data_IF_511787935542
#
_entry.id   IF_511787935542
#
_cell.length_a   1.000
_cell.length_b   1.000
_cell.length_c   1.000
_cell.angle_alpha   90.00
_cell.angle_beta   90.00
_cell.angle_gamma   90.00
#
_symmetry.space_group_name_H-M   'P 1'
#
loop_
_entity.id
_entity.type
_entity.pdbx_description
1 polymer ?
#
# COMPACT_ATOMS: atom_id res chain seq x y z
N UNK A 1 -37.22 27.79 23.99
CA UNK A 1 -36.11 27.35 24.59
C UNK A 1 -34.41 27.20 23.88
N UNK A 2 -33.35 27.83 24.43
CA UNK A 2 -32.41 28.06 23.41
C UNK A 2 -31.63 26.65 23.82
N UNK A 3 -30.70 26.03 23.14
CA UNK A 3 -30.31 24.64 23.03
C UNK A 3 -28.41 25.51 22.84
N UNK A 4 -28.33 24.54 23.95
CA UNK A 4 -26.39 25.22 24.48
C UNK A 4 -25.31 24.77 23.34
N UNK A 5 -24.81 25.24 22.60
CA UNK A 5 -23.39 25.79 22.38
C UNK A 5 -22.53 25.13 23.44
N UNK A 6 -22.17 24.17 23.55
CA UNK A 6 -20.61 23.54 23.68
C UNK A 6 -19.87 23.98 23.10
N UNK A 7 -18.83 24.85 23.63
CA UNK A 7 -17.58 25.28 23.21
C UNK A 7 -16.53 24.57 23.67
N UNK A 8 -15.68 24.03 22.94
CA UNK A 8 -14.40 23.39 23.27
C UNK A 8 -13.78 24.30 23.89
N UNK A 9 -12.43 23.64 24.72
CA UNK A 9 -12.17 24.31 25.50
C UNK A 9 -10.53 24.63 24.60
N UNK A 10 -10.31 26.07 24.31
CA UNK A 10 -9.11 26.32 23.59
C UNK A 10 -7.62 25.84 24.50
N UNK A 11 -6.76 24.94 23.49
CA UNK A 11 -5.57 24.58 23.77
C UNK A 11 -4.75 25.97 24.18
N UNK A 12 -4.39 26.13 25.33
CA UNK A 12 -3.37 26.84 25.22
C UNK A 12 -2.30 26.80 24.79
N UNK A 13 -1.49 27.71 23.97
CA UNK A 13 -0.15 28.33 23.24
C UNK A 13 0.95 28.18 24.45
N UNK A 14 1.01 27.09 25.41
CA UNK A 14 2.18 26.75 26.13
C UNK A 14 2.71 24.94 25.77
N UNK A 15 3.02 24.83 24.79
CA UNK A 15 3.93 24.04 24.42
C UNK A 15 5.30 23.60 25.42
N UNK A 16 4.74 22.92 26.71
CA UNK A 16 6.34 23.15 27.62
C UNK A 16 6.74 21.60 27.20
N UNK A 17 7.83 21.59 26.35
CA UNK A 17 8.37 20.86 25.74
C UNK A 17 8.88 19.54 27.15
N UNK A 18 8.09 17.99 26.77
CA UNK A 18 8.15 16.84 27.44
C UNK A 18 9.66 16.75 26.63
N UNK A 19 10.29 16.08 27.98
CA UNK A 19 11.62 15.50 27.94
C UNK A 19 12.00 14.19 26.55
N UNK A 20 12.75 14.36 25.97
CA UNK A 20 13.16 13.23 25.08
C UNK A 20 13.37 11.95 25.76
N UNK A 21 11.98 11.45 25.68
CA UNK A 21 11.59 10.06 25.69
C UNK A 21 12.18 8.73 24.49
N UNK A 22 13.38 8.44 24.30
CA UNK A 22 13.50 7.78 23.53
C UNK A 22 13.29 6.51 23.73
N UNK A 23 11.66 6.24 23.42
CA UNK A 23 10.69 5.03 23.06
C UNK A 23 11.49 4.09 22.26
N UNK A 24 12.13 2.46 22.57
CA UNK A 24 12.32 1.42 21.45
C UNK A 24 11.03 1.01 21.45
N UNK A 25 10.38 1.44 20.16
CA UNK A 25 9.17 0.37 19.76
C UNK A 25 10.04 -1.10 19.60
N UNK A 26 9.53 -1.69 20.30
CA UNK A 26 9.86 -3.52 20.50
C UNK A 26 8.83 -4.40 19.52
N UNK A 27 9.12 -4.38 18.17
CA UNK A 27 8.63 -5.42 17.45
C UNK A 27 8.60 -7.07 18.53
N UNK A 28 7.74 -7.10 19.28
CA UNK A 28 7.81 -8.20 19.72
C UNK A 28 8.13 -9.59 18.61
N UNK A 29 9.43 -10.19 18.75
CA UNK A 29 9.65 -11.15 18.20
C UNK A 29 8.21 -12.48 18.14
N UNK A 30 7.90 -12.80 17.42
CA UNK A 30 6.53 -13.74 17.13
C UNK A 30 7.32 -14.82 17.83
N UNK A 31 6.67 -14.96 18.97
CA UNK A 31 6.80 -15.79 19.97
C UNK A 31 6.01 -17.69 19.07
N UNK A 32 7.00 -18.09 18.39
CA UNK A 32 6.54 -19.70 18.15
C UNK A 32 6.49 -19.65 19.41
N UNK A 33 5.11 -20.34 20.15
CA UNK A 33 4.90 -21.08 21.79
C UNK A 33 6.08 -21.68 22.27
N UNK A 34 6.76 -21.12 23.03
CA UNK A 34 7.94 -21.87 24.11
C UNK A 34 7.18 -22.55 24.79
N UNK A 35 6.22 -23.23 24.33
CA UNK A 35 4.81 -24.01 25.00
C UNK A 35 4.30 -25.01 24.50
N UNK A 36 4.99 -26.27 23.50
CA UNK A 36 4.43 -26.98 23.24
C UNK A 36 3.88 -27.06 21.82
N UNK A 37 3.51 -25.85 21.47
CA UNK A 37 2.26 -25.64 20.15
C UNK A 37 2.86 -25.75 18.84
N UNK A 38 3.04 -26.74 18.02
CA UNK A 38 3.58 -26.68 16.51
C UNK A 38 4.14 -25.65 15.99
N UNK A 39 5.35 -25.99 16.16
CA UNK A 39 6.17 -24.90 14.97
C UNK A 39 5.43 -24.33 13.99
N UNK A 40 4.88 -23.66 13.15
CA UNK A 40 3.91 -23.68 12.61
C UNK A 40 5.19 -23.38 11.15
N UNK A 41 5.28 -24.71 11.17
CA UNK A 41 5.75 -24.88 9.38
C UNK A 41 5.77 -24.10 8.52
N UNK A 42 6.22 -23.42 7.70
CA UNK A 42 5.62 -23.00 6.40
C UNK A 42 5.04 -24.18 5.51
N UNK A 43 3.54 -24.06 5.63
CA UNK A 43 3.16 -24.76 4.47
C UNK A 43 3.89 -25.34 2.94
N UNK A 44 4.70 -26.02 3.08
CA UNK A 44 5.88 -26.99 2.39
C UNK A 44 5.19 -28.02 1.91
N UNK A 45 3.82 -28.37 2.00
CA UNK A 45 2.83 -29.66 1.54
C UNK A 45 1.87 -29.22 0.17
N UNK A 46 3.40 -29.08 -0.44
CA UNK A 46 2.77 -30.00 -1.91
C UNK A 46 3.26 -28.77 -2.84
N UNK A 47 4.17 -29.94 -3.89
CA UNK A 47 4.59 -28.66 -4.98
C UNK A 47 3.14 -28.02 -5.46
N UNK A 48 3.45 -27.06 -4.84
CA UNK A 48 2.76 -25.74 -5.34
C UNK A 48 2.17 -25.81 -6.76
N UNK A 49 0.89 -25.67 -7.27
CA UNK A 49 0.30 -25.74 -8.55
C UNK A 49 1.20 -24.69 -8.89
N UNK A 50 1.88 -24.19 -10.68
CA UNK A 50 2.74 -23.23 -10.47
C UNK A 50 2.01 -22.01 -10.69
N UNK A 51 2.29 -21.38 -9.30
CA UNK A 51 0.77 -19.61 -9.45
C UNK A 51 0.95 -19.12 -10.53
N UNK A 52 -0.43 -18.76 -10.75
CA UNK A 52 -0.08 -17.79 -12.45
C UNK A 52 0.62 -16.62 -12.13
N UNK A 53 1.21 -16.50 -12.93
CA UNK A 53 2.21 -15.28 -13.35
C UNK A 53 1.16 -13.92 -13.10
N UNK A 54 1.29 -12.71 -12.56
CA UNK A 54 0.82 -11.48 -12.01
C UNK A 54 0.22 -10.81 -13.37
N UNK A 55 0.82 -10.94 -14.53
CA UNK A 55 1.15 -9.89 -15.71
C UNK A 55 -0.35 -11.21 -16.32
N UNK A 56 -0.10 -12.44 -16.60
CA UNK A 56 -1.12 -13.18 -16.49
C UNK A 56 -2.79 -12.90 -16.38
N UNK A 57 -2.66 -13.11 -15.05
CA UNK A 57 -3.42 -12.67 -14.19
C UNK A 57 -4.62 -11.17 -14.50
N UNK A 58 -3.58 -10.22 -13.98
CA UNK A 58 -4.08 -8.65 -14.49
C UNK A 58 -4.37 -8.71 -15.66
N UNK A 59 -3.83 -9.26 -17.38
CA UNK A 59 -3.88 -9.23 -18.41
C UNK A 59 -5.40 -9.94 -18.46
N UNK A 60 -5.76 -10.91 -17.67
CA UNK A 60 -7.23 -11.75 -17.96
C UNK A 60 -8.15 -11.16 -17.29
N UNK A 61 -8.12 -10.47 -16.35
CA UNK A 61 -8.46 -8.98 -15.56
C UNK A 61 -9.18 -8.13 -16.21
N UNK A 62 -8.56 -7.43 -17.08
CA UNK A 62 -8.82 -6.50 -17.72
C UNK A 62 -9.14 -6.71 -19.45
N UNK A 63 -9.01 -7.75 -19.76
CA UNK A 63 -9.44 -8.51 -20.97
C UNK A 63 -11.21 -8.77 -20.41
N UNK A 64 -11.19 -9.26 -19.47
CA UNK A 64 -12.54 -9.50 -19.35
C UNK A 64 -13.56 -8.21 -19.17
N UNK A 65 -12.89 -7.62 -18.09
CA UNK A 65 -13.56 -6.13 -18.48
C UNK A 65 -13.74 -5.53 -19.51
N UNK A 66 -13.28 -5.22 -20.29
CA UNK A 66 -13.21 -4.64 -21.81
C UNK A 66 -14.41 -5.66 -22.53
N UNK A 67 -14.66 -6.95 -22.56
CA UNK A 67 -15.56 -7.71 -22.78
C UNK A 67 -16.66 -7.20 -22.28
N UNK A 68 -16.86 -6.82 -21.00
CA UNK A 68 -18.10 -6.81 -20.09
C UNK A 68 -18.81 -5.47 -20.42
N UNK A 69 -17.79 -4.62 -21.03
CA UNK A 69 -18.06 -2.91 -21.48
C UNK A 69 -18.58 -2.92 -22.83
N UNK A 70 -18.14 -3.66 -23.42
CA UNK A 70 -18.57 -3.42 -24.85
C UNK A 70 -20.45 -4.43 -24.82
N UNK A 71 -20.24 -5.51 -23.80
CA UNK A 71 -21.70 -5.82 -24.25
C UNK A 71 -22.56 -5.14 -23.21
N UNK A 72 -21.80 -4.04 -22.61
CA UNK A 72 -22.93 -3.37 -22.12
C UNK A 72 -23.25 -1.73 -22.84
N UNK A 73 -22.37 -1.44 -23.34
CA UNK A 73 -22.42 -0.49 -24.46
C UNK A 73 -21.07 -0.51 -25.75
N UNK A 74 -21.98 -1.01 -26.67
CA UNK A 74 -21.16 -1.37 -27.89
C UNK A 74 -20.40 -0.53 -29.00
N UNK A 75 -20.89 0.94 -28.49
CA UNK A 75 -20.63 2.05 -29.24
C UNK A 75 -19.40 2.42 -28.19
N UNK A 76 -19.09 2.40 -27.00
CA UNK A 76 -18.17 2.79 -26.15
C UNK A 76 -16.81 2.59 -26.56
N UNK A 77 -15.96 3.48 -26.73
CA UNK A 77 -14.82 3.03 -27.25
C UNK A 77 -13.61 3.56 -26.28
N UNK A 78 -14.34 4.49 -25.26
CA UNK A 78 -13.18 4.95 -24.16
C UNK A 78 -12.60 3.94 -23.46
N UNK A 79 -13.81 3.10 -22.78
CA UNK A 79 -13.08 2.02 -22.15
C UNK A 79 -12.29 1.16 -22.48
N UNK A 80 -12.78 0.90 -23.48
CA UNK A 80 -12.23 -0.82 -24.39
C UNK A 80 -10.73 -0.03 -24.42
N UNK A 81 -10.37 1.11 -25.26
CA UNK A 81 -9.02 1.68 -25.10
C UNK A 81 -8.37 1.49 -24.16
N UNK A 82 -8.70 2.08 -22.61
CA UNK A 82 -8.55 2.38 -21.47
C UNK A 82 -7.80 0.80 -21.16
N UNK A 83 -8.49 -0.18 -20.79
CA UNK A 83 -8.27 -1.80 -20.78
C UNK A 83 -6.96 -2.01 -21.77
N UNK A 84 -7.05 -2.29 -23.08
CA UNK A 84 -6.43 -2.06 -23.86
C UNK A 84 -5.06 -1.56 -23.58
N UNK A 85 -4.52 -0.08 -22.86
CA UNK A 85 -3.46 0.69 -22.54
C UNK A 85 -3.12 -0.35 -20.75
N UNK A 86 -4.00 -0.59 -19.81
CA UNK A 86 -3.48 -1.60 -18.96
C UNK A 86 -2.82 -2.91 -19.95
N UNK A 87 -3.11 -2.93 -20.23
CA UNK A 87 -2.54 -4.42 -20.66
C UNK A 87 -1.37 -4.47 -21.26
N UNK A 88 -0.63 -3.20 -21.95
CA UNK A 88 -0.08 -2.34 -22.90
C UNK A 88 1.31 -2.44 -21.22
N UNK A 89 0.82 -1.94 -20.48
CA UNK A 89 1.25 -1.33 -19.54
C UNK A 89 1.81 -2.82 -18.45
N UNK A 90 0.72 -3.55 -18.03
CA UNK A 90 1.13 -4.74 -17.72
C UNK A 90 2.20 -5.77 -18.46
N UNK A 91 2.14 -5.85 -19.90
CA UNK A 91 3.38 -6.97 -20.59
C UNK A 91 4.54 -6.22 -20.47
N UNK A 92 4.72 -4.40 -20.46
CA UNK A 92 5.55 -3.56 -19.94
C UNK A 92 6.40 -3.84 -18.69
N UNK A 93 5.54 -3.74 -18.32
CA UNK A 93 6.16 -4.19 -16.80
C UNK A 93 6.59 -5.47 -16.50
N UNK A 94 5.89 -6.59 -16.78
CA UNK A 94 6.81 -7.84 -16.93
C UNK A 94 7.83 -8.41 -17.66
N UNK A 95 8.08 -7.57 -19.29
CA UNK A 95 9.09 -7.60 -19.71
C UNK A 95 10.29 -6.99 -19.06
N UNK A 96 9.80 -6.03 -18.13
CA UNK A 96 10.97 -5.34 -17.09
C UNK A 96 11.33 -6.27 -16.17
N UNK A 97 10.89 -7.08 -15.84
CA UNK A 97 11.42 -8.16 -14.35
C UNK A 97 10.08 -7.72 -13.31
N UNK A 98 9.49 -6.19 -13.14
CA UNK A 98 8.75 -5.68 -12.14
C UNK A 98 7.15 -6.92 -11.90
N UNK A 99 6.82 -7.61 -12.45
CA UNK A 99 6.12 -8.39 -12.53
C UNK A 99 6.60 -9.80 -12.08
N UNK A 100 7.73 -10.54 -12.27
CA UNK A 100 8.49 -11.54 -12.25
C UNK A 100 8.28 -12.56 -11.15
N UNK A 101 7.99 -11.80 -9.64
CA UNK A 101 8.41 -12.25 -8.32
C UNK A 101 6.88 -13.12 -8.26
N UNK A 102 7.14 -14.18 -7.93
CA UNK A 102 6.40 -15.26 -7.71
C UNK A 102 5.51 -15.25 -6.20
N UNK A 103 6.51 -14.64 -5.33
CA UNK A 103 5.72 -14.71 -3.54
C UNK A 103 4.61 -14.01 -3.55
N UNK A 104 3.19 -14.31 -2.94
CA UNK A 104 1.98 -13.79 -2.67
C UNK A 104 2.29 -13.60 -1.27
N UNK A 105 2.12 -12.56 -1.32
CA UNK A 105 1.79 -12.08 0.69
C UNK A 105 0.08 -11.84 0.77
N UNK A 106 -0.98 -12.01 1.70
CA UNK A 106 -2.12 -11.04 2.29
C UNK A 106 -1.68 -9.74 2.53
N UNK A 107 -2.11 -8.68 1.36
CA UNK A 107 -2.20 -6.99 1.31
C UNK A 107 -3.24 -6.48 2.13
N UNK A 108 -2.78 -6.06 2.95
CA UNK A 108 -4.21 -5.38 3.62
C UNK A 108 -4.92 -4.31 2.98
N UNK A 109 -4.24 -3.71 1.76
CA UNK A 109 -4.91 -2.49 0.95
C UNK A 109 -5.55 -1.42 1.91
N UNK A 110 -5.64 -1.70 2.93
CA UNK A 110 -6.02 -0.15 3.82
C UNK A 110 -5.50 -0.49 5.28
N UNK A 111 -4.05 -0.36 5.04
CA UNK A 111 -2.95 -0.26 6.23
C UNK A 111 -3.11 1.08 6.60
N UNK A 112 -3.63 1.92 7.58
CA UNK A 112 -3.81 3.52 8.46
C UNK A 112 -3.63 2.91 9.71
N UNK A 113 -2.58 4.17 9.99
CA UNK A 113 -3.56 4.17 11.48
C UNK A 113 -4.67 3.76 12.57
N UNK A 114 -5.70 4.05 12.09
CA UNK A 114 -6.88 3.54 12.41
C UNK A 114 -7.07 2.37 12.73
N UNK A 115 -6.16 1.51 12.02
CA UNK A 115 -6.44 0.13 11.71
C UNK A 115 -5.42 -1.02 12.08
N UNK A 116 -4.52 -0.19 13.75
CA UNK A 116 -3.77 -0.48 14.00
C UNK A 116 -3.98 -0.27 15.59
N UNK A 117 -4.32 -1.87 16.75
CA UNK A 117 -4.22 -1.41 17.82
C UNK A 117 -2.56 -1.72 18.45
N UNK A 118 -2.64 -0.79 19.40
CA UNK A 118 -1.72 -0.98 20.38
C UNK A 118 -1.99 -1.07 22.05
N UNK A 119 -1.40 -2.28 22.52
CA UNK A 119 -1.58 -2.43 24.03
C UNK A 119 -0.84 -1.34 24.79
N UNK A 120 -1.68 -0.60 25.80
CA UNK A 120 -0.47 0.28 26.56
C UNK A 120 -0.13 -0.31 27.93
N UNK A 121 -1.07 -1.83 28.38
CA UNK A 121 -1.60 -2.14 29.54
C UNK A 121 -0.43 -2.83 30.49
N UNK A 122 0.61 -3.17 29.43
CA UNK A 122 2.12 -4.04 29.85
C UNK A 122 2.58 -2.47 30.45
N UNK A 123 4.42 -2.44 29.22
CA UNK A 123 5.06 -1.30 29.88
C UNK A 123 4.78 -0.34 29.24
N UNK A 124 4.05 0.98 29.57
CA UNK A 124 3.89 2.24 28.42
C UNK A 124 5.15 2.75 27.84
N UNK A 125 6.09 2.28 27.98
CA UNK A 125 7.85 2.95 27.53
C UNK A 125 8.04 1.49 26.01
N UNK A 126 7.23 0.78 25.92
CA UNK A 126 7.60 -0.17 25.16
C UNK A 126 5.75 -1.13 24.62
N UNK A 127 5.34 0.24 23.97
CA UNK A 127 4.37 -0.31 23.35
C UNK A 127 4.02 -1.44 22.28
N UNK A 128 3.15 -2.79 22.35
CA UNK A 128 3.19 -3.62 20.93
C UNK A 128 1.91 -3.14 20.23
N UNK A 129 2.28 -3.31 19.40
CA UNK A 129 1.07 -3.77 17.92
C UNK A 129 0.52 -4.50 19.02
N UNK A 130 -0.84 -5.24 19.19
CA UNK A 130 -1.26 -5.95 19.56
C UNK A 130 -2.06 -6.68 18.37
N UNK A 131 -3.15 -5.80 17.58
CA UNK A 131 -3.84 -6.48 16.42
C UNK A 131 -3.66 -5.67 15.69
N UNK A 132 -4.09 -6.04 14.30
CA UNK A 132 -4.57 -5.19 12.54
C UNK A 132 -5.50 -5.51 12.33
N UNK A 133 -6.76 -4.33 12.59
CA UNK A 133 -8.08 -4.57 12.53
C UNK A 133 -8.28 -4.42 11.00
N UNK A 134 -9.57 -4.88 10.40
CA UNK A 134 -10.17 -3.98 9.22
C UNK A 134 -9.76 -4.90 7.93
N UNK A 135 -9.57 -6.05 7.71
CA UNK A 135 -9.51 -7.45 6.97
C UNK A 135 -10.39 -6.81 5.75
N UNK A 136 -11.12 -6.30 5.44
CA UNK A 136 -12.32 -6.53 5.12
C UNK A 136 -11.66 -6.43 3.02
N UNK A 137 -10.91 -5.37 3.06
CA UNK A 137 -10.07 -5.20 1.93
C UNK A 137 -9.20 -6.09 1.60
N UNK A 138 -9.08 -6.64 2.13
CA UNK A 138 -7.50 -8.07 2.15
C UNK A 138 -7.76 -8.77 0.89
N UNK A 139 -6.02 -8.67 -0.36
CA UNK A 139 -6.30 -9.84 -1.25
C UNK A 139 -4.78 -10.13 -1.06
N UNK A 140 -5.37 -12.03 -1.81
CA UNK A 140 -3.68 -12.66 -1.95
C UNK A 140 -2.95 -11.97 -2.94
N UNK A 141 -1.89 -11.27 -3.26
CA UNK A 141 -1.20 -10.54 -4.16
C UNK A 141 0.35 -10.66 -4.27
N UNK A 142 1.00 -9.61 -5.31
CA UNK A 142 2.41 -9.89 -5.23
C UNK A 142 2.90 -9.34 -3.96
N UNK A 143 3.86 -9.72 -3.19
CA UNK A 143 4.47 -9.04 -2.26
C UNK A 143 4.49 -7.29 -2.75
N UNK A 144 4.97 -6.72 -3.63
CA UNK A 144 5.24 -5.28 -3.89
C UNK A 144 3.56 -5.03 -3.41
N UNK A 145 2.59 -5.27 -3.30
CA UNK A 145 1.37 -5.12 -2.78
C UNK A 145 1.23 -4.45 -1.05
N UNK A 146 1.71 -5.35 -0.95
CA UNK A 146 1.98 -5.15 0.76
C UNK A 146 3.19 -4.00 1.35
N UNK A 147 4.09 -3.50 0.29
CA UNK A 147 5.12 -2.57 0.63
C UNK A 147 4.35 -1.11 0.28
N UNK A 148 3.41 -0.91 0.39
CA UNK A 148 2.89 0.75 0.40
C UNK A 148 3.97 1.21 1.03
N UNK A 149 4.40 2.81 0.99
CA UNK A 149 5.20 3.63 1.81
C UNK A 149 4.61 3.65 2.89
N UNK A 150 4.10 3.75 4.76
CA UNK A 150 3.80 4.28 5.18
C UNK A 150 3.72 5.63 5.65
N UNK A 151 3.19 6.56 5.10
CA UNK A 151 3.28 7.87 4.61
C UNK A 151 3.12 8.69 5.61
N UNK A 152 2.18 8.47 6.38
CA UNK A 152 1.40 8.64 7.44
C UNK A 152 2.23 8.19 9.21
N UNK A 153 3.56 8.16 8.91
CA UNK A 153 4.76 8.22 9.90
C UNK A 153 5.65 9.80 9.85
N UNK A 154 5.62 9.79 8.75
CA UNK A 154 7.05 11.26 8.75
C UNK A 154 6.20 11.92 7.61
N UNK A 155 4.64 12.06 6.97
CA UNK A 155 4.29 13.07 6.20
C UNK A 155 2.93 12.87 6.20
N UNK A 156 2.36 12.82 7.58
CA UNK A 156 1.10 12.65 7.62
C UNK A 156 0.38 14.30 7.73
N UNK A 157 -0.38 14.25 6.67
CA UNK A 157 -1.83 15.37 6.18
C UNK A 157 -2.68 15.15 6.68
N UNK A 158 -3.53 16.10 7.37
CA UNK A 158 -4.94 16.09 8.51
C UNK A 158 -6.43 15.31 7.40
N UNK A 159 -6.18 15.73 6.04
CA UNK A 159 -7.14 16.35 5.53
C UNK A 159 -7.05 15.82 4.11
N UNK A 160 -5.99 14.48 3.60
CA UNK A 160 -5.74 14.59 2.39
C UNK A 160 -5.34 12.66 2.48
N UNK A 161 -6.15 12.25 1.49
CA UNK A 161 -5.96 10.58 1.28
C UNK A 161 -4.34 10.88 1.13
N UNK A 162 -3.33 9.74 1.06
CA UNK A 162 -2.24 9.50 1.48
C UNK A 162 -1.94 9.22 -0.59
N UNK A 163 -0.94 10.23 -0.91
CA UNK A 163 -0.58 10.60 -2.18
C UNK A 163 0.94 9.84 -2.04
N UNK A 164 0.82 8.56 -2.72
CA UNK A 164 2.10 7.90 -2.81
C UNK A 164 3.12 8.41 -3.72
N UNK A 165 3.02 9.23 -4.55
CA UNK A 165 3.51 9.76 -5.71
C UNK A 165 4.59 10.84 -4.77
N UNK A 166 4.59 11.14 -3.79
CA UNK A 166 5.29 11.63 -2.34
C UNK A 166 6.03 11.31 -1.44
N UNK A 167 5.85 9.67 -2.01
CA UNK A 167 6.85 8.74 -1.13
C UNK A 167 8.24 8.90 -0.99
N UNK A 168 8.92 9.42 -2.29
CA UNK A 168 10.14 9.70 -2.35
C UNK A 168 10.69 10.89 -1.96
N UNK A 169 9.50 12.24 -1.70
CA UNK A 169 9.68 13.19 -1.32
C UNK A 169 10.58 13.57 0.38
N UNK A 170 12.03 14.69 0.62
CA UNK A 170 12.21 14.64 1.68
C UNK A 170 10.87 15.19 2.87
N UNK A 171 11.37 14.46 3.91
CA UNK A 171 10.51 15.12 4.93
C UNK A 171 10.32 16.53 4.95
N UNK A 172 9.64 17.39 5.82
CA UNK A 172 9.90 18.69 6.03
C UNK A 172 10.51 18.67 7.34
N UNK A 173 10.45 18.24 8.12
CA UNK A 173 11.25 18.36 9.48
C UNK A 173 12.50 17.75 9.73
N UNK A 174 13.49 17.96 10.89
CA UNK A 174 14.39 16.90 10.90
C UNK A 174 14.02 15.63 11.82
N UNK A 175 12.87 15.67 12.37
CA UNK A 175 12.15 14.47 12.81
C UNK A 175 11.69 13.82 12.28
N UNK A 176 10.66 13.91 11.34
CA UNK A 176 10.47 12.88 10.44
C UNK A 176 11.25 12.63 9.29
N UNK A 177 12.56 13.12 8.69
CA UNK A 177 13.29 12.34 8.61
C UNK A 177 14.24 11.34 9.00
N UNK A 178 14.20 11.82 10.33
CA UNK A 178 14.99 10.31 11.46
C UNK A 178 14.10 9.10 11.40
N UNK A 179 12.57 9.78 11.75
CA UNK A 179 11.43 8.37 11.11
C UNK A 179 11.04 7.47 10.13
N UNK A 180 11.34 8.18 8.92
CA UNK A 180 11.77 8.13 7.47
C UNK A 180 12.86 6.39 7.87
N UNK A 181 14.37 7.43 7.94
CA UNK A 181 15.16 6.63 8.41
C UNK A 181 15.04 5.81 8.90
N UNK A 182 14.60 5.41 10.21
CA UNK A 182 14.39 4.36 11.27
C UNK A 182 13.23 3.46 10.48
N UNK A 183 12.25 3.90 10.08
CA UNK A 183 11.56 3.34 9.82
C UNK A 183 11.90 2.00 8.02
N UNK A 184 12.91 2.79 7.23
CA UNK A 184 13.29 2.07 6.07
C UNK A 184 14.40 0.66 6.65
N UNK A 185 15.82 1.73 7.45
CA UNK A 185 16.30 0.72 8.39
C UNK A 185 15.47 -0.56 8.76
N UNK A 186 14.61 -0.18 9.68
CA UNK A 186 13.96 -1.19 10.19
C UNK A 186 13.18 -2.82 9.08
N UNK A 187 12.80 -1.57 7.78
CA UNK A 187 12.36 -2.49 7.20
C UNK A 187 12.82 -3.32 6.61
N UNK A 188 14.09 -2.99 5.93
CA UNK A 188 15.11 -3.36 5.00
C UNK A 188 15.20 -2.98 3.62
N UNK A 189 16.25 -3.69 2.66
CA UNK A 189 16.36 -3.03 1.26
C UNK A 189 15.48 -3.94 0.31
N UNK A 190 15.29 -4.60 0.77
CA UNK A 190 14.10 -5.40 0.15
C UNK A 190 12.58 -4.61 0.25
N UNK A 191 12.35 -4.03 1.76
CA UNK A 191 11.05 -3.67 1.35
C UNK A 191 11.40 -2.10 0.42
N UNK A 192 12.48 -1.89 1.30
CA UNK A 192 12.83 -0.22 0.38
C UNK A 192 12.43 -0.29 -1.33
N UNK A 193 13.08 -1.23 -1.92
CA UNK A 193 13.06 -1.21 -3.20
C UNK A 193 11.53 -1.57 -3.87
N UNK A 194 11.09 -2.31 -3.23
CA UNK A 194 9.55 -2.54 -3.39
C UNK A 194 8.56 -1.25 -3.27
N UNK A 195 8.95 -0.31 -2.37
CA UNK A 195 7.96 0.41 -2.09
C UNK A 195 8.13 2.06 -2.70
N UNK A 196 9.47 2.16 -2.91
CA UNK A 196 9.75 3.36 -3.58
C UNK A 196 10.37 3.27 -4.90
N UNK A 197 10.31 1.92 -5.77
CA UNK A 197 10.94 2.17 -6.71
C UNK A 197 9.69 2.24 -7.67
N UNK A 198 9.95 3.41 -9.13
CA UNK A 198 8.83 3.96 -9.42
C UNK A 198 7.88 2.75 -10.08
N UNK A 199 8.18 1.65 -10.91
CA UNK A 199 7.57 0.58 -11.31
C UNK A 199 6.89 -0.04 -10.24
N UNK A 200 7.20 -0.09 -9.27
CA UNK A 200 5.98 -0.89 -7.80
C UNK A 200 5.16 -0.45 -7.33
N UNK A 201 5.00 1.57 -7.46
CA UNK A 201 3.62 2.32 -7.05
C UNK A 201 3.15 2.44 -7.86
N UNK A 202 4.09 1.95 -9.68
CA UNK A 202 2.83 1.52 -10.60
C UNK A 202 1.96 0.79 -10.92
N UNK A 203 2.42 -0.51 -10.66
CA UNK A 203 2.20 -1.85 -10.60
C UNK A 203 1.07 -1.76 -9.53
N UNK A 204 1.46 -1.08 -8.29
CA UNK A 204 -0.17 -1.32 -7.02
C UNK A 204 -1.42 0.02 -7.69
N UNK A 205 -0.90 0.60 -8.39
CA UNK A 205 -1.97 1.39 -8.85
C UNK A 205 -2.34 0.75 -9.81
N UNK A 206 -1.79 0.39 -11.14
CA UNK A 206 -2.83 -1.28 -12.06
C UNK A 206 -2.79 -2.03 -11.30
N UNK A 207 -2.84 -2.49 -10.26
CA UNK A 207 -3.38 -3.87 -9.74
C UNK A 207 -4.45 -3.32 -8.94
N UNK A 208 -4.72 -2.36 -8.35
CA UNK A 208 -5.81 -1.72 -7.27
C UNK A 208 -6.83 -1.58 -8.78
N UNK A 209 -6.66 -0.89 -9.76
CA UNK A 209 -7.22 -1.28 -11.39
C UNK A 209 -8.51 -2.09 -11.54
N UNK A 210 -7.39 -3.16 -11.46
CA UNK A 210 -8.05 -4.44 -11.93
C UNK A 210 -9.10 -4.88 -10.44
N UNK A 211 -8.54 -4.68 -9.29
CA UNK A 211 -9.88 -5.21 -8.16
C UNK A 211 -11.06 -4.12 -8.21
N UNK A 212 -10.95 -3.37 -8.06
CA UNK A 212 -11.90 -1.82 -8.17
C UNK A 212 -12.38 -1.79 -9.57
N UNK A 213 -11.60 -1.59 -10.60
CA UNK A 213 -12.36 -1.52 -11.95
C UNK A 213 -12.23 0.10 -12.15
N UNK A 214 -12.79 1.02 -12.83
CA UNK A 214 -12.87 2.33 -13.04
C UNK A 214 -14.21 2.14 -13.03
N UNK A 215 -14.29 3.21 -12.11
CA UNK A 215 -16.39 3.41 -11.80
C UNK A 215 -16.54 4.94 -11.86
N UNK A 216 -15.42 5.70 -11.93
CA UNK A 216 -15.73 7.42 -11.57
C UNK A 216 -15.08 8.20 -12.59
N UNK A 217 -15.27 9.46 -13.33
CA UNK A 217 -14.77 10.04 -14.11
C UNK A 217 -13.25 10.89 -13.66
N UNK A 218 -12.94 10.16 -12.03
CA UNK A 218 -11.78 10.52 -10.96
C UNK A 218 -10.93 9.56 -11.54
N UNK A 219 -11.57 8.20 -11.47
CA UNK A 219 -10.40 6.86 -11.60
C UNK A 219 -10.35 6.79 -13.08
N UNK A 220 -10.91 6.95 -14.13
CA UNK A 220 -10.40 7.46 -15.44
C UNK A 220 -9.37 8.75 -15.58
N UNK A 221 -9.29 9.75 -14.54
CA UNK A 221 -8.24 10.49 -14.83
C UNK A 221 -6.96 10.16 -14.37
N UNK A 222 -7.19 9.76 -12.90
CA UNK A 222 -6.25 8.76 -12.36
C UNK A 222 -5.72 8.17 -13.05
N UNK A 223 -6.49 6.86 -13.96
CA UNK A 223 -5.78 5.48 -15.05
C UNK A 223 -5.11 6.66 -16.08
N UNK A 224 -5.19 8.18 -16.68
CA UNK A 224 -4.47 8.47 -17.61
C UNK A 224 -3.22 9.01 -16.83
N UNK A 225 -3.51 9.42 -16.21
CA UNK A 225 -1.34 10.64 -15.38
C UNK A 225 -1.10 8.91 -15.12
N UNK A 226 -1.49 8.18 -15.11
CA UNK A 226 -0.85 7.10 -14.16
C UNK A 226 -0.37 6.26 -15.54
N UNK A 227 -1.05 6.22 -16.64
CA UNK A 227 -0.21 5.97 -17.86
C UNK A 227 0.86 6.66 -18.38
N UNK A 228 0.16 7.97 -18.35
CA UNK A 228 1.47 9.26 -18.50
C UNK A 228 2.52 9.07 -17.97
N UNK A 229 2.64 9.04 -16.40
CA UNK A 229 3.89 8.53 -15.91
C UNK A 229 4.30 7.55 -16.01
N UNK A 230 3.80 6.26 -16.83
CA UNK A 230 4.15 4.86 -16.81
C UNK A 230 5.09 5.08 -18.33
N UNK A 231 4.57 5.73 -19.57
CA UNK A 231 5.17 6.04 -20.75
C UNK A 231 6.24 7.32 -20.67
N UNK A 232 5.75 8.10 -19.52
CA UNK A 232 7.28 8.68 -19.45
C UNK A 232 8.64 8.24 -19.01
N UNK A 233 7.90 7.12 -18.29
CA UNK A 233 9.36 6.67 -17.57
C UNK A 233 9.85 5.06 -18.41
N UNK A 234 9.54 4.54 -19.12
CA UNK A 234 9.62 3.76 -20.13
C UNK A 234 10.36 4.25 -20.91
N UNK A 235 9.87 5.79 -22.08
CA UNK A 235 10.76 6.37 -22.70
C UNK A 235 11.94 6.88 -22.41
N UNK A 236 12.18 7.40 -21.49
CA UNK A 236 13.30 7.72 -20.57
C UNK A 236 14.30 6.71 -20.34
N UNK A 237 14.27 5.39 -20.36
CA UNK A 237 14.89 4.30 -20.18
C UNK A 237 16.27 4.08 -21.39
N UNK A 238 17.34 4.25 -20.87
CA UNK A 238 18.41 3.92 -22.13
C UNK A 238 18.35 2.94 -23.00
#
# INVERSE_FOLDING_TARGET
MPSRLRTWPHISSDVVCPEQHSGVVQVARWASAADGSEVVRPYDGNPAAPSKPTDELLIAIFSAQKVRDLKRCPSDTAGPRLWDRFCRMTRELDAGGWLAERRYSVAHLDFAPRNILVDLTGDTQRPIISAILDWDSAVLAPRFMSCSPPLWIWAWQDDEDEDERTANDEPPTPEARQLKTLFESAAGPDYVRLAYGPPYRLARRLVRFAIDGVRSNEDYNEAEVMLQEWADFYTSQP
#
